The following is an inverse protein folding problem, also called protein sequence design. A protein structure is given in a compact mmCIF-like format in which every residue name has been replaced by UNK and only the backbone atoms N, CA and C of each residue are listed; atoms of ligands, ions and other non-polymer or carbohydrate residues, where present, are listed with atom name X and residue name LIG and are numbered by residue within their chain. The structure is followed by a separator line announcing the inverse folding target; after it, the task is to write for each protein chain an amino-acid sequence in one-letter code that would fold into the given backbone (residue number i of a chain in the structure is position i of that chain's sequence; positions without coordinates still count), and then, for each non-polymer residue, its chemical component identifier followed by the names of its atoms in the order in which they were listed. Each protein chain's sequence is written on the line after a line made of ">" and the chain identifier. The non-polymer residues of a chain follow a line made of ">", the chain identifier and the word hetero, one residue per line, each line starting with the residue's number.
data_IF_931624404430
#
_entry.id   IF_931624404430
#
_cell.length_a   1.000
_cell.length_b   1.000
_cell.length_c   1.000
_cell.angle_alpha   90.00
_cell.angle_beta   90.00
_cell.angle_gamma   90.00
#
_symmetry.space_group_name_H-M   'P 1'
#
loop_
_entity.id
_entity.type
_entity.pdbx_description
1 polymer ?
#
# COMPACT_ATOMS: atom_id res chain seq x y z
N UNK A 1 34.66 16.05 27.54
CA UNK A 1 33.69 15.79 27.04
C UNK A 1 34.02 14.46 26.24
N UNK A 2 33.92 13.00 26.47
CA UNK A 2 34.92 12.29 25.50
C UNK A 2 34.22 12.27 23.82
N UNK A 3 35.38 12.34 22.99
CA UNK A 3 34.54 12.38 21.42
C UNK A 3 34.37 10.78 21.49
N UNK A 4 32.56 10.61 21.52
CA UNK A 4 32.76 9.40 21.41
C UNK A 4 32.69 9.24 19.79
N UNK A 5 33.66 8.05 19.25
CA UNK A 5 34.12 7.79 17.88
C UNK A 5 32.73 7.55 17.41
N UNK A 6 32.48 7.77 16.05
CA UNK A 6 31.96 7.24 15.00
C UNK A 6 31.70 5.60 14.74
N UNK A 7 30.75 4.97 14.87
CA UNK A 7 30.60 3.30 14.64
C UNK A 7 30.51 3.65 12.94
N UNK A 8 31.46 3.04 12.24
CA UNK A 8 31.33 2.57 11.10
C UNK A 8 31.20 1.04 10.36
N UNK A 9 29.93 1.25 9.38
CA UNK A 9 29.22 -0.12 9.27
C UNK A 9 29.11 -0.44 7.60
N UNK A 10 29.55 -1.29 7.19
CA UNK A 10 29.47 -2.00 5.72
C UNK A 10 27.99 -3.07 5.40
N UNK A 11 27.61 -2.74 4.04
CA UNK A 11 26.74 -3.59 3.75
C UNK A 11 26.27 -3.23 2.14
N UNK A 12 25.82 -4.19 1.36
CA UNK A 12 25.50 -4.25 0.20
C UNK A 12 24.79 -3.14 -0.21
N UNK A 13 23.20 -3.13 0.60
CA UNK A 13 22.57 -2.52 0.18
C UNK A 13 21.49 -1.87 1.47
N UNK A 14 21.62 -0.60 1.94
CA UNK A 14 21.09 0.13 3.19
C UNK A 14 19.63 0.27 2.74
N UNK A 15 19.02 -0.55 3.50
CA UNK A 15 16.88 -0.05 3.39
C UNK A 15 16.78 0.89 4.26
N UNK A 16 15.85 1.67 3.83
CA UNK A 16 15.90 2.77 4.66
C UNK A 16 13.94 2.60 5.14
N UNK A 17 13.76 2.19 6.40
CA UNK A 17 12.51 1.98 6.75
C UNK A 17 12.01 0.14 6.78
N UNK A 18 11.35 -0.62 7.57
CA UNK A 18 10.89 -1.96 7.68
C UNK A 18 9.95 -2.02 7.75
N UNK A 19 8.83 -1.02 6.85
CA UNK A 19 7.51 -1.15 6.16
C UNK A 19 7.62 -2.69 5.45
N UNK A 20 6.24 -3.40 4.86
CA UNK A 20 6.45 -4.33 3.90
C UNK A 20 7.22 -4.50 3.10
N UNK A 21 7.51 -2.97 2.14
CA UNK A 21 8.60 -2.91 1.18
C UNK A 21 10.06 -3.17 1.44
N UNK A 22 10.26 -2.55 2.09
CA UNK A 22 11.64 -2.83 3.35
C UNK A 22 12.36 -3.90 3.62
N UNK A 23 11.21 -4.52 4.57
CA UNK A 23 11.26 -5.99 4.93
C UNK A 23 11.74 -7.26 3.71
N UNK A 24 10.31 -6.83 2.96
CA UNK A 24 10.70 -7.80 1.59
C UNK A 24 11.52 -7.79 0.65
N UNK A 25 11.96 -6.46 0.55
CA UNK A 25 13.07 -6.32 -0.16
C UNK A 25 14.54 -6.88 0.18
N UNK A 26 14.68 -6.61 1.47
CA UNK A 26 15.54 -7.20 2.57
C UNK A 26 15.64 -8.71 2.43
N UNK A 27 14.50 -9.59 2.72
CA UNK A 27 14.43 -10.88 2.70
C UNK A 27 14.87 -11.66 1.16
N UNK A 28 13.85 -11.04 0.34
CA UNK A 28 14.59 -11.70 -1.12
C UNK A 28 16.32 -10.92 -1.31
N UNK A 29 16.38 -9.87 -1.03
CA UNK A 29 18.13 -9.92 -1.08
C UNK A 29 19.09 -10.94 -0.45
N UNK A 30 18.52 -11.29 1.12
CA UNK A 30 18.77 -12.28 1.84
C UNK A 30 18.82 -13.89 1.10
N UNK A 31 18.07 -14.31 0.93
CA UNK A 31 17.42 -15.59 0.13
C UNK A 31 18.39 -15.71 -1.54
N UNK A 32 19.04 -14.31 -2.51
CA UNK A 32 19.86 -14.28 -2.73
C UNK A 32 21.70 -13.83 -2.14
N UNK A 33 21.40 -14.58 -1.22
CA UNK A 33 23.01 -13.90 -0.44
C UNK A 33 23.62 -12.45 -0.38
N UNK A 34 22.72 -11.24 -0.50
CA UNK A 34 22.96 -10.61 -0.95
C UNK A 34 22.89 -9.85 0.52
N UNK A 35 23.78 -8.76 1.17
CA UNK A 35 23.65 -8.22 2.37
C UNK A 35 22.95 -7.10 2.16
N UNK A 36 22.11 -6.70 3.13
CA UNK A 36 21.45 -5.88 3.72
C UNK A 36 20.76 -5.38 4.96
N UNK A 37 21.14 -4.25 5.36
CA UNK A 37 21.04 -3.86 6.52
C UNK A 37 19.44 -2.71 6.55
N UNK A 38 18.60 -2.85 7.34
CA UNK A 38 17.23 -2.02 7.49
C UNK A 38 17.67 -0.92 8.55
N UNK A 39 17.19 -0.14 8.49
CA UNK A 39 17.05 1.11 9.32
C UNK A 39 15.67 1.68 9.33
N UNK A 40 15.39 1.52 10.69
CA UNK A 40 13.65 1.99 10.95
C UNK A 40 13.79 2.77 12.20
N UNK A 41 12.78 3.69 11.85
CA UNK A 41 12.67 4.97 13.19
C UNK A 41 11.71 4.63 14.07
N UNK A 42 11.00 3.66 14.39
CA UNK A 42 10.18 2.95 15.41
C UNK A 42 9.97 2.12 15.73
N UNK A 43 9.83 1.48 16.39
CA UNK A 43 10.02 0.22 17.47
C UNK A 43 9.43 -0.98 17.42
N UNK A 44 10.07 -2.11 16.66
CA UNK A 44 9.51 -3.61 15.98
C UNK A 44 7.75 -3.50 16.94
N UNK A 45 7.56 -3.42 18.01
CA UNK A 45 6.05 -3.77 18.56
C UNK A 45 5.28 -2.38 17.96
N UNK A 46 5.58 -0.78 17.10
CA UNK A 46 4.91 -0.12 16.74
C UNK A 46 4.26 -0.62 15.36
N UNK A 47 5.48 -1.09 14.73
CA UNK A 47 5.69 -1.93 13.19
C UNK A 47 4.84 -2.79 13.07
N UNK A 48 4.85 -3.60 13.88
CA UNK A 48 3.72 -4.98 13.79
C UNK A 48 2.32 -4.71 14.46
N UNK A 49 2.09 -3.44 15.21
CA UNK A 49 1.15 -3.23 15.68
C UNK A 49 0.12 -2.36 14.69
N UNK A 50 0.52 -1.71 13.47
CA UNK A 50 -0.06 -1.05 12.66
C UNK A 50 -1.45 -1.73 12.06
N UNK A 51 -2.17 -1.50 12.35
CA UNK A 51 -3.84 -2.30 11.23
C UNK A 51 -4.01 -1.05 10.05
N UNK A 52 -3.55 -2.11 8.68
CA UNK A 52 -3.79 -1.72 7.48
C UNK A 52 -4.52 -2.65 6.50
N UNK A 53 -5.06 -2.19 5.47
CA UNK A 53 -5.91 -3.41 4.62
C UNK A 53 -4.63 -3.61 3.99
N UNK A 54 -5.12 -5.37 4.08
CA UNK A 54 -4.76 -6.57 3.42
C UNK A 54 -5.37 -7.35 2.34
N UNK A 55 -5.65 -6.38 0.83
CA UNK A 55 -6.01 -6.95 0.05
C UNK A 55 -4.76 -7.23 -1.50
N UNK A 56 -4.74 -8.44 -1.55
CA UNK A 56 -2.92 -8.62 -2.34
C UNK A 56 -3.57 -9.42 -3.72
N UNK A 57 -2.94 -8.90 -4.64
CA UNK A 57 -3.17 -9.28 -5.70
C UNK A 57 -2.13 -10.82 -6.20
N UNK A 58 -2.28 -11.68 -6.97
CA UNK A 58 -1.95 -12.49 -7.16
C UNK A 58 -0.40 -12.77 -7.31
N UNK A 59 -0.15 -11.72 -8.15
CA UNK A 59 1.49 -11.53 -8.60
C UNK A 59 2.35 -11.15 -7.14
N UNK A 60 1.52 -10.62 -6.45
CA UNK A 60 2.17 -10.21 -4.52
C UNK A 60 2.43 -11.25 -4.07
N UNK A 61 1.17 -12.52 -3.78
CA UNK A 61 1.32 -13.71 -3.07
C UNK A 61 1.98 -14.48 -3.48
N UNK A 62 2.66 -14.54 -4.69
CA UNK A 62 3.48 -15.12 -5.75
C UNK A 62 5.17 -14.79 -4.95
N UNK A 63 4.91 -13.10 -4.91
CA UNK A 63 6.31 -12.73 -4.43
C UNK A 63 6.70 -13.05 -2.86
N UNK A 64 5.59 -12.79 -2.39
CA UNK A 64 5.52 -13.27 -0.76
C UNK A 64 5.69 -14.98 -0.82
N UNK A 65 5.32 -15.69 -1.34
CA UNK A 65 6.05 -17.15 -1.64
C UNK A 65 7.62 -17.67 -1.83
N UNK A 66 7.65 -16.50 -3.43
CA UNK A 66 9.32 -16.67 -3.10
C UNK A 66 10.25 -16.10 -2.16
N UNK A 67 9.70 -15.23 -1.69
CA UNK A 67 10.18 -14.68 -0.27
C UNK A 67 10.74 -15.62 0.99
N UNK A 68 9.57 -16.99 0.50
CA UNK A 68 9.94 -18.03 1.34
C UNK A 68 8.73 -17.53 2.68
N UNK A 69 7.93 -16.75 2.70
CA UNK A 69 6.92 -16.10 3.75
C UNK A 69 5.40 -16.00 3.59
N UNK A 70 5.11 -17.08 2.27
CA UNK A 70 3.93 -16.88 2.08
C UNK A 70 3.47 -18.27 2.97
N UNK A 71 3.63 -19.11 3.57
CA UNK A 71 3.23 -20.18 4.14
C UNK A 71 1.74 -20.08 4.95
N UNK A 72 1.81 -18.83 6.03
CA UNK A 72 0.75 -18.71 7.14
C UNK A 72 0.11 -17.91 6.20
N UNK A 73 0.06 -16.97 5.40
CA UNK A 73 -0.60 -16.38 4.48
C UNK A 73 -1.49 -16.98 3.74
N UNK A 74 -1.37 -18.18 3.33
CA UNK A 74 -1.70 -19.35 2.39
C UNK A 74 -2.88 -20.12 3.15
N UNK A 75 -2.57 -20.05 4.94
CA UNK A 75 -3.47 -21.38 5.84
C UNK A 75 -4.06 -20.28 5.91
N UNK A 76 -4.13 -19.43 6.10
CA UNK A 76 -5.13 -17.93 7.08
C UNK A 76 -5.76 -16.95 6.68
N UNK A 77 -4.94 -16.61 5.07
CA UNK A 77 -5.61 -15.85 3.81
C UNK A 77 -7.11 -16.22 3.43
N UNK A 78 -8.21 -15.04 3.16
CA UNK A 78 -9.14 -15.40 2.83
C UNK A 78 -9.63 -15.18 1.05
N UNK A 79 -9.83 -16.48 0.44
CA UNK A 79 -9.57 -16.17 -1.19
C UNK A 79 -11.07 -15.08 -1.34
N UNK A 80 -10.25 -14.19 -2.37
CA UNK A 80 -12.21 -12.65 -2.74
C UNK A 80 -12.29 -13.06 -4.14
N UNK A 81 -13.20 -13.95 -4.36
CA UNK A 81 -13.37 -13.55 -6.01
C UNK A 81 -14.45 -12.82 -6.68
N UNK A 82 -14.52 -12.26 -5.70
CA UNK A 82 -15.31 -10.83 -6.23
C UNK A 82 -15.66 -9.83 -5.29
N UNK A 83 -16.38 -9.05 -5.86
CA UNK A 83 -16.97 -7.87 -5.03
C UNK A 83 -18.35 -6.93 -5.64
N UNK A 84 -19.21 -6.70 -4.33
CA UNK A 84 -20.26 -5.93 -4.81
C UNK A 84 -19.86 -4.51 -5.22
N UNK A 85 -20.73 -3.69 -6.56
CA UNK A 85 -20.82 -2.20 -6.55
C UNK A 85 -22.13 -2.36 -5.99
N UNK A 86 -22.68 -1.46 -5.07
CA UNK A 86 -23.84 -1.08 -4.74
C UNK A 86 -24.07 -0.20 -5.19
N UNK A 87 -25.19 0.56 -6.02
CA UNK A 87 -25.52 2.13 -6.23
C UNK A 87 -27.34 2.10 -6.53
N UNK A 88 -27.77 2.90 -6.57
CA UNK A 88 -29.35 3.00 -6.85
C UNK A 88 -30.09 2.05 -6.09
N UNK A 89 -29.98 1.51 -4.92
CA UNK A 89 -30.42 0.80 -4.54
C UNK A 89 -30.83 -0.82 -4.68
N UNK A 90 -29.48 -0.98 -6.05
CA UNK A 90 -29.51 -2.09 -6.57
C UNK A 90 -27.81 -2.42 -6.39
N UNK A 91 -27.10 -3.80 -6.75
CA UNK A 91 -26.19 -4.30 -6.73
C UNK A 91 -25.84 -4.96 -8.02
N UNK A 92 -24.70 -4.50 -8.07
CA UNK A 92 -24.11 -5.81 -9.50
C UNK A 92 -22.47 -6.26 -8.77
N UNK A 93 -22.58 -7.52 -8.76
CA UNK A 93 -21.51 -8.21 -8.35
C UNK A 93 -20.20 -8.09 -9.77
N UNK A 94 -19.30 -7.71 -9.41
CA UNK A 94 -17.84 -8.21 -10.32
C UNK A 94 -17.43 -9.60 -10.03
N UNK A 95 -17.27 -10.58 -10.73
CA UNK A 95 -16.43 -11.65 -10.87
C UNK A 95 -15.44 -11.93 -11.01
N UNK A 96 -14.43 -11.57 -10.48
CA UNK A 96 -12.93 -11.43 -10.51
C UNK A 96 -12.65 -12.78 -11.09
N UNK A 97 -12.90 -13.87 -10.74
CA UNK A 97 -12.53 -15.23 -11.38
C UNK A 97 -13.31 -15.75 -12.49
N UNK A 98 -14.56 -15.70 -12.66
CA UNK A 98 -15.29 -15.82 -13.93
C UNK A 98 -14.67 -14.83 -14.96
N UNK A 99 -14.27 -13.28 -14.45
CA UNK A 99 -14.04 -12.61 -15.78
C UNK A 99 -12.32 -12.91 -16.59
N UNK A 100 -11.71 -12.65 -15.43
CA UNK A 100 -10.22 -12.95 -15.56
C UNK A 100 -9.31 -14.37 -15.40
N UNK A 101 -10.18 -14.97 -14.85
CA UNK A 101 -9.68 -16.28 -13.78
C UNK A 101 -8.62 -16.19 -12.91
N UNK A 102 -8.47 -15.27 -12.35
CA UNK A 102 -7.67 -14.77 -11.36
C UNK A 102 -8.94 -14.16 -9.80
N UNK A 103 -7.64 -14.21 -8.88
CA UNK A 103 -8.78 -14.29 -7.59
C UNK A 103 -7.89 -13.01 -6.75
N UNK A 104 -8.56 -12.67 -5.64
CA UNK A 104 -7.42 -11.39 -4.83
C UNK A 104 -7.37 -12.57 -3.54
N UNK A 105 -6.24 -12.16 -2.78
CA UNK A 105 -6.56 -12.85 -1.48
C UNK A 105 -6.22 -11.47 -0.17
N UNK A 106 -7.29 -11.47 0.69
CA UNK A 106 -7.22 -10.59 2.05
C UNK A 106 -6.48 -11.35 3.16
N UNK A 107 -5.56 -10.92 2.92
CA UNK A 107 -4.64 -10.87 4.38
C UNK A 107 -3.61 -10.40 4.72
N UNK A 108 -4.38 -9.21 6.28
CA UNK A 108 -3.91 -8.46 6.65
C UNK A 108 -2.68 -8.06 6.61
N UNK A 109 -2.42 -6.92 6.54
CA UNK A 109 -0.91 -6.05 5.89
C UNK A 109 -0.03 -5.95 7.59
N UNK A 110 -1.04 -5.97 8.90
CA UNK A 110 -0.18 -6.37 10.11
C UNK A 110 0.53 -7.86 10.39
N UNK A 111 -0.38 -8.66 9.70
CA UNK A 111 -0.46 -10.35 9.70
C UNK A 111 1.16 -10.38 8.63
N UNK A 112 1.16 -10.04 7.85
CA UNK A 112 2.11 -10.01 6.59
C UNK A 112 3.30 -9.32 7.32
N UNK A 113 3.44 -8.37 8.04
CA UNK A 113 4.37 -7.28 8.49
C UNK A 113 5.16 -7.95 9.92
N UNK A 114 4.02 -9.37 10.25
CA UNK A 114 4.84 -9.68 11.31
C UNK A 114 5.17 -10.79 10.80
N UNK A 115 4.87 -12.04 9.72
CA UNK A 115 5.45 -12.64 9.28
C UNK A 115 6.94 -12.32 8.65
N UNK A 116 7.36 -10.74 7.82
CA UNK A 116 8.28 -10.25 7.53
C UNK A 116 9.14 -10.14 8.82
N UNK A 117 8.88 -9.26 9.44
CA UNK A 117 9.91 -9.25 10.89
C UNK A 117 10.34 -10.27 11.91
N UNK A 118 9.76 -11.37 11.37
CA UNK A 118 9.87 -12.43 12.18
C UNK A 118 11.11 -13.42 10.99
N UNK A 119 10.70 -13.18 9.95
CA UNK A 119 11.64 -13.86 8.78
C UNK A 119 13.05 -12.84 8.59
N UNK A 120 13.36 -12.16 9.20
CA UNK A 120 14.60 -11.01 9.63
C UNK A 120 14.80 -10.49 10.99
N UNK A 121 14.89 -11.77 11.84
CA UNK A 121 14.76 -11.58 12.99
C UNK A 121 16.49 -11.76 13.35
N UNK A 122 17.35 -11.82 12.63
CA UNK A 122 18.50 -12.46 13.19
C UNK A 122 19.52 -10.63 13.42
N UNK A 123 20.11 -10.95 14.57
CA UNK A 123 20.66 -9.34 15.17
C UNK A 123 21.63 -8.39 14.09
N UNK A 124 21.13 -7.41 14.04
CA UNK A 124 21.88 -6.79 13.14
C UNK A 124 21.38 -6.75 11.86
N UNK A 125 20.39 -6.88 11.59
CA UNK A 125 19.46 -6.80 9.91
C UNK A 125 18.64 -5.54 9.74
N UNK A 126 17.84 -5.50 11.07
CA UNK A 126 17.21 -4.33 11.26
C UNK A 126 17.53 -3.99 12.42
N UNK A 127 17.88 -2.65 12.08
CA UNK A 127 17.83 -1.29 13.53
C UNK A 127 16.72 -0.74 13.64
N UNK A 128 16.19 -1.14 14.94
CA UNK A 128 15.19 -0.77 15.37
C UNK A 128 15.45 0.96 16.31
N UNK A 129 14.49 1.83 15.93
CA UNK A 129 14.17 3.02 16.98
C UNK A 129 15.93 4.06 16.23
N UNK A 130 16.18 3.83 15.21
CA UNK A 130 17.15 5.02 14.30
C UNK A 130 16.55 6.04 14.41
N UNK A 131 17.49 7.14 14.54
CA UNK A 131 16.69 8.34 14.85
C UNK A 131 17.88 9.41 13.80
N UNK A 132 17.56 10.71 13.06
CA UNK A 132 18.56 11.67 12.55
C UNK A 132 18.88 10.31 11.09
N UNK A 133 18.47 10.06 10.43
CA UNK A 133 19.13 9.30 9.75
C UNK A 133 19.14 10.43 8.49
N UNK A 134 20.44 10.34 7.40
CA UNK A 134 20.27 11.47 6.60
C UNK A 134 21.57 10.69 5.13
N UNK A 135 20.73 11.00 4.09
CA UNK A 135 21.46 10.07 2.78
C UNK A 135 22.65 10.96 2.20
N UNK A 136 23.73 10.54 2.16
CA UNK A 136 24.76 11.14 1.45
C UNK A 136 25.67 10.11 0.36
N UNK A 137 26.14 11.04 -0.46
CA UNK A 137 26.79 10.34 -1.61
C UNK A 137 26.04 9.39 -2.86
N UNK A 138 24.64 9.55 -3.17
CA UNK A 138 24.31 8.58 -3.67
C UNK A 138 23.50 8.86 -4.85
N UNK A 139 24.26 9.54 -5.65
CA UNK A 139 24.77 9.80 -7.24
C UNK A 139 26.33 9.58 -7.12
N UNK A 140 26.92 9.19 -6.25
CA UNK A 140 27.96 8.57 -6.84
C UNK A 140 28.28 6.97 -6.33
N UNK A 141 29.65 6.41 -6.81
CA UNK A 141 29.46 4.51 -6.34
C UNK A 141 29.49 4.35 -4.98
N UNK A 142 29.36 5.15 -4.05
CA UNK A 142 29.93 5.19 -2.73
C UNK A 142 28.88 5.51 -1.71
N UNK A 143 27.71 5.29 -1.86
CA UNK A 143 26.72 6.05 -0.96
C UNK A 143 26.74 5.25 0.72
N UNK A 144 26.54 6.85 1.37
CA UNK A 144 27.08 6.83 2.77
C UNK A 144 25.45 7.22 3.66
N UNK A 145 25.26 6.23 4.63
CA UNK A 145 23.72 6.76 5.53
C UNK A 145 24.06 6.90 6.86
N UNK A 146 24.54 8.25 7.76
CA UNK A 146 24.76 8.62 8.56
C UNK A 146 23.46 8.33 9.62
N UNK A 147 23.56 8.10 10.80
CA UNK A 147 21.93 8.06 11.91
C UNK A 147 22.38 7.95 13.27
N UNK A 148 21.74 8.33 14.22
CA UNK A 148 21.76 7.98 15.65
C UNK A 148 21.35 6.89 16.09
N UNK A 149 22.10 5.52 16.96
CA UNK A 149 21.56 4.74 17.28
C UNK A 149 22.05 3.58 18.81
N UNK A 150 21.01 3.83 19.77
CA UNK A 150 21.72 3.12 20.89
C UNK A 150 22.47 4.73 21.56
N UNK A 151 22.29 6.13 21.37
CA UNK A 151 22.87 6.85 22.52
C UNK A 151 24.67 7.09 21.07
N UNK A 152 24.60 6.79 20.07
CA UNK A 152 25.96 6.66 19.34
C UNK A 152 25.97 7.15 18.15
N UNK A 153 26.37 7.69 17.49
CA UNK A 153 26.46 8.08 15.71
C UNK A 153 26.99 6.75 15.10
N UNK A 154 26.66 6.76 14.03
CA UNK A 154 26.95 5.70 12.92
C UNK A 154 26.72 6.12 11.71
N UNK A 155 27.83 5.56 11.07
CA UNK A 155 27.70 5.59 9.42
C UNK A 155 27.92 4.43 8.94
N UNK A 156 26.89 4.43 7.92
CA UNK A 156 26.65 3.23 7.15
C UNK A 156 27.05 3.38 5.29
N UNK A 157 28.23 2.52 4.85
CA UNK A 157 28.78 2.82 3.97
C UNK A 157 28.26 1.27 3.09
N UNK A 158 27.53 1.63 1.55
CA UNK A 158 26.61 0.47 0.79
C UNK A 158 27.00 0.70 -0.56
N UNK A 159 26.62 0.52 -1.25
CA UNK A 159 26.40 0.07 -3.16
C UNK A 159 25.14 0.91 -3.17
N UNK A 160 24.17 0.41 -2.41
CA UNK A 160 22.82 0.75 -2.92
C UNK A 160 22.40 1.68 -1.53
N UNK A 161 21.50 2.57 -1.98
CA UNK A 161 20.64 2.67 -1.09
C UNK A 161 18.92 2.65 -1.31
N UNK A 162 17.90 1.77 -0.38
CA UNK A 162 16.76 1.84 -1.11
C UNK A 162 15.91 2.58 -0.10
N UNK A 163 14.93 3.28 -0.59
CA UNK A 163 14.22 4.26 0.26
C UNK A 163 12.97 3.81 0.01
N UNK A 164 12.56 2.90 1.23
CA UNK A 164 10.90 2.38 1.93
C UNK A 164 10.91 2.84 3.08
N UNK A 165 10.45 3.88 2.90
CA UNK A 165 10.64 4.96 4.03
C UNK A 165 9.23 5.48 4.00
N UNK A 166 8.40 5.59 2.97
CA UNK A 166 6.81 5.71 2.76
C UNK A 166 6.87 7.09 2.83
N UNK A 167 5.81 7.77 2.65
CA UNK A 167 5.29 9.28 2.92
C UNK A 167 6.09 10.30 3.07
N UNK A 168 6.10 10.25 4.17
CA UNK A 168 6.96 10.95 5.15
C UNK A 168 8.47 10.40 5.37
N UNK A 169 9.30 10.01 4.53
CA UNK A 169 10.30 9.73 5.07
C UNK A 169 11.22 10.36 4.40
N UNK A 170 12.62 10.27 4.51
CA UNK A 170 13.61 11.09 3.98
C UNK A 170 14.21 10.99 2.87
N UNK A 171 14.19 9.71 2.06
CA UNK A 171 14.60 9.12 1.19
C UNK A 171 14.55 10.38 -0.41
N UNK A 172 13.01 10.51 -0.49
CA UNK A 172 12.63 11.56 -1.42
C UNK A 172 12.70 12.59 -1.65
N UNK A 173 12.90 13.23 0.21
CA UNK A 173 13.48 14.65 0.48
C UNK A 173 14.82 14.37 0.31
N UNK A 174 15.76 13.79 0.39
CA UNK A 174 16.77 13.67 0.26
C UNK A 174 17.56 14.24 -1.52
N UNK A 175 16.71 13.60 -2.53
CA UNK A 175 16.39 14.06 -4.15
C UNK A 175 16.56 15.96 -3.78
N UNK A 176 17.54 16.40 -4.78
CA UNK A 176 17.30 17.80 -5.03
C UNK A 176 15.70 18.08 -5.88
N UNK A 177 15.04 19.06 -5.12
CA UNK A 177 14.13 19.15 -6.19
C UNK A 177 14.18 19.78 -7.58
N UNK A 178 15.28 20.19 -7.90
CA UNK A 178 15.25 20.33 -9.82
C UNK A 178 15.30 18.79 -10.16
N UNK A 179 15.36 17.73 -9.71
CA UNK A 179 15.69 16.69 -10.10
C UNK A 179 14.84 16.28 -10.52
N UNK A 180 13.40 16.24 -10.00
CA UNK A 180 12.29 15.28 -9.37
C UNK A 180 11.02 16.59 -10.36
N UNK A 181 10.17 15.48 -10.79
CA UNK A 181 8.99 15.68 -10.76
C UNK A 181 7.78 15.21 -9.86
N UNK A 182 7.02 16.08 -9.48
CA UNK A 182 6.29 15.32 -8.60
C UNK A 182 4.78 15.85 -9.18
N UNK A 183 3.70 14.66 -9.21
CA UNK A 183 2.74 14.56 -10.02
C UNK A 183 1.54 14.37 -9.06
N UNK A 184 1.12 15.61 -8.18
CA UNK A 184 -0.03 15.48 -6.97
C UNK A 184 -0.94 15.98 -7.28
N UNK A 185 -2.28 14.88 -6.82
CA UNK A 185 -3.79 15.31 -6.39
C UNK A 185 -3.93 14.66 -4.93
N UNK A 186 -4.55 16.31 -4.43
CA UNK A 186 -5.58 15.18 -3.22
C UNK A 186 -6.75 15.36 -3.26
N UNK A 187 -7.95 15.13 -2.97
CA UNK A 187 -9.12 14.48 -2.88
C UNK A 187 -9.71 15.52 -1.98
N UNK A 188 -10.84 16.61 -2.19
CA UNK A 188 -11.59 16.72 -1.32
C UNK A 188 -12.58 16.41 -0.47
N UNK A 189 -12.03 14.63 -0.21
CA UNK A 189 -12.27 13.92 1.36
C UNK A 189 -12.10 13.29 1.73
N UNK A 190 -11.86 12.65 2.47
CA UNK A 190 -11.32 11.42 3.34
C UNK A 190 -12.42 10.77 3.96
N UNK A 191 -11.74 9.11 4.24
CA UNK A 191 -12.36 8.35 4.77
C UNK A 191 -12.44 7.98 5.83
N UNK A 192 -13.46 8.21 6.67
CA UNK A 192 -13.76 7.63 8.24
C UNK A 192 -13.39 6.13 8.22
N UNK A 193 -12.51 5.98 8.73
CA UNK A 193 -12.20 4.67 8.94
C UNK A 193 -13.10 3.78 10.37
N UNK A 194 -13.57 2.42 10.67
CA UNK A 194 -14.10 1.53 11.41
C UNK A 194 -13.42 0.59 11.40
N UNK A 195 -12.88 0.07 12.44
CA UNK A 195 -12.57 -1.01 12.75
C UNK A 195 -13.36 -1.63 14.02
N UNK A 196 -13.92 -2.67 14.20
CA UNK A 196 -14.86 -3.33 14.70
C UNK A 196 -14.82 -4.80 14.85
N UNK A 197 -14.76 -5.42 16.08
CA UNK A 197 -15.14 -7.21 16.59
C UNK A 197 -16.79 -7.49 16.08
N UNK A 198 -16.73 -7.30 14.64
CA UNK A 198 -18.36 -8.00 14.51
C UNK A 198 -17.91 -8.86 13.19
N UNK A 199 -18.95 -9.87 12.76
CA UNK A 199 -19.10 -9.89 11.60
C UNK A 199 -18.90 -9.64 10.32
N UNK A 200 -18.50 -9.94 9.24
CA UNK A 200 -18.53 -9.45 7.84
C UNK A 200 -19.85 -8.86 7.62
N UNK A 201 -20.08 -7.78 7.04
CA UNK A 201 -21.37 -7.76 6.31
C UNK A 201 -22.37 -8.72 5.31
N UNK A 202 -20.70 -9.30 4.63
CA UNK A 202 -20.88 -10.34 3.35
C UNK A 202 -19.19 -10.87 3.10
N UNK A 203 -19.37 -11.84 2.16
CA UNK A 203 -18.19 -12.59 2.12
C UNK A 203 -17.28 -12.25 1.31
N UNK A 204 -17.88 -10.89 0.43
CA UNK A 204 -16.87 -10.39 -0.22
C UNK A 204 -17.49 -9.07 0.35
N UNK A 205 -16.10 -8.10 -0.87
CA UNK A 205 -16.21 -6.23 -0.28
C UNK A 205 -17.48 -5.88 -1.02
N UNK A 206 -17.95 -5.28 -0.33
CA UNK A 206 -19.31 -3.95 -0.78
C UNK A 206 -18.88 -2.69 -1.17
N UNK A 207 -18.81 -2.44 -1.77
CA UNK A 207 -18.57 -0.69 -2.47
C UNK A 207 -19.75 0.04 -3.08
N UNK A 208 -20.07 0.49 -1.90
CA UNK A 208 -21.13 1.46 -2.35
C UNK A 208 -21.24 3.12 -2.46
N UNK A 209 -21.75 3.08 -3.98
CA UNK A 209 -21.99 4.58 -4.28
C UNK A 209 -23.27 5.45 -3.95
N UNK A 210 -23.35 6.10 -2.98
CA UNK A 210 -24.49 7.08 -2.84
C UNK A 210 -24.33 8.43 -2.60
N UNK A 211 -25.67 8.86 -2.35
CA UNK A 211 -25.94 10.75 -2.50
C UNK A 211 -24.76 10.95 -1.08
N UNK A 212 -25.11 10.60 -0.74
CA UNK A 212 -24.33 11.53 0.71
C UNK A 212 -23.30 10.76 0.68
N UNK A 213 -22.49 9.84 -0.17
CA UNK A 213 -20.96 9.55 -0.40
C UNK A 213 -20.75 8.28 -0.20
N UNK A 214 -19.46 7.72 -0.50
CA UNK A 214 -19.11 6.42 -0.66
C UNK A 214 -19.26 5.60 0.78
N UNK A 215 -19.42 4.35 0.75
CA UNK A 215 -19.10 3.74 1.73
C UNK A 215 -18.31 2.40 1.12
N UNK A 216 -17.55 1.87 2.08
CA UNK A 216 -17.06 0.08 1.71
C UNK A 216 -16.95 -0.57 2.77
N UNK A 217 -17.46 -1.74 2.42
CA UNK A 217 -17.41 -2.94 3.83
C UNK A 217 -16.57 -4.10 3.34
N UNK A 218 -15.55 -4.41 4.28
CA UNK A 218 -14.55 -5.01 3.80
C UNK A 218 -14.64 -5.97 5.30
N UNK A 219 -14.14 -7.14 5.22
CA UNK A 219 -13.46 -8.34 6.14
C UNK A 219 -12.35 -7.91 6.66
N UNK A 220 -12.07 -8.81 7.88
CA UNK A 220 -10.53 -9.16 8.19
C UNK A 220 -10.39 -10.01 8.85
N UNK A 221 -10.95 -11.13 9.48
CA UNK A 221 -11.40 -11.91 9.54
C UNK A 221 -13.00 -12.19 9.72
N UNK A 222 -13.37 -13.91 9.76
CA UNK A 222 -14.60 -14.31 10.23
C UNK A 222 -15.62 -13.44 11.61
N UNK A 223 -14.30 -12.88 12.25
CA UNK A 223 -15.54 -12.27 13.41
C UNK A 223 -14.89 -10.37 13.13
N UNK A 224 -14.14 -10.09 12.79
CA UNK A 224 -13.67 -8.70 12.17
C UNK A 224 -13.72 -8.36 10.83
N UNK A 225 -14.57 -6.87 11.24
CA UNK A 225 -14.59 -5.94 9.75
C UNK A 225 -14.19 -4.90 10.09
N UNK A 226 -14.01 -3.82 8.64
CA UNK A 226 -13.19 -2.74 8.55
C UNK A 226 -14.54 -1.60 7.91
N UNK A 227 -15.08 -1.09 8.37
CA UNK A 227 -15.61 -0.20 7.59
C UNK A 227 -15.41 1.16 6.97
N UNK A 228 -15.61 1.88 5.53
CA UNK A 228 -15.43 3.02 5.46
C UNK A 228 -16.66 4.01 5.44
N UNK A 229 -16.79 5.07 5.56
CA UNK A 229 -17.55 6.00 5.04
C UNK A 229 -16.76 7.22 4.79
N UNK A 230 -16.87 8.05 3.44
CA UNK A 230 -16.85 9.07 2.59
C UNK A 230 -16.94 10.21 3.74
N UNK A 231 -16.22 11.14 4.14
CA UNK A 231 -16.45 12.36 5.15
C UNK A 231 -15.89 13.79 4.79
N UNK A 232 -15.84 15.09 4.95
CA UNK A 232 -15.19 15.84 4.51
C UNK A 232 -13.60 16.03 5.17
N UNK A 233 -12.94 16.62 4.60
CA UNK A 233 -11.67 16.34 5.51
C UNK A 233 -11.44 17.26 6.43
N UNK A 234 -12.51 18.37 7.18
CA UNK A 234 -12.13 18.81 7.88
C UNK A 234 -12.89 18.23 9.29
N UNK A 235 -13.40 17.56 8.90
CA UNK A 235 -14.75 16.19 10.16
C UNK A 235 -13.05 15.78 10.99
N UNK A 236 -13.41 15.61 12.54
CA UNK A 236 -12.53 14.94 13.31
C UNK A 236 -13.64 13.59 13.95
N UNK A 237 -12.54 12.62 14.26
CA UNK A 237 -12.81 11.40 14.92
C UNK A 237 -13.69 11.73 15.90
N UNK A 238 -13.43 12.65 16.64
CA UNK A 238 -14.34 13.09 18.12
C UNK A 238 -15.80 13.34 17.60
N UNK A 239 -16.11 13.81 16.46
CA UNK A 239 -17.24 14.16 16.05
C UNK A 239 -18.14 12.95 15.71
N UNK A 240 -17.45 11.61 15.69
CA UNK A 240 -18.07 10.82 14.72
C UNK A 240 -18.26 9.55 16.19
N UNK A 241 -19.52 9.75 17.04
CA UNK A 241 -19.57 8.56 18.62
C UNK A 241 -19.87 7.56 16.94
N UNK A 242 -19.49 6.13 17.23
CA UNK A 242 -20.15 4.70 16.75
C UNK A 242 -21.47 5.05 16.37
N UNK A 243 -22.50 5.13 17.15
CA UNK A 243 -24.01 5.07 16.30
C UNK A 243 -23.73 6.07 15.38
N UNK A 244 -23.42 7.66 15.55
CA UNK A 244 -23.33 8.21 14.09
C UNK A 244 -22.93 7.51 13.17
N UNK A 245 -21.51 6.94 13.28
CA UNK A 245 -20.84 6.05 12.15
C UNK A 245 -21.37 5.05 11.74
N UNK A 246 -22.28 4.14 12.29
CA UNK A 246 -23.13 3.24 11.90
C UNK A 246 -24.48 3.55 11.14
N UNK A 247 -25.32 4.55 11.78
CA UNK A 247 -26.21 5.11 11.06
C UNK A 247 -26.08 5.76 9.72
N UNK A 248 -24.80 6.68 9.69
CA UNK A 248 -24.57 7.05 7.94
C UNK A 248 -23.95 5.70 7.16
N UNK A 249 -23.16 4.88 7.69
CA UNK A 249 -23.20 3.38 7.03
C UNK A 249 -24.45 3.07 6.06
N UNK A 250 -25.33 2.81 6.73
CA UNK A 250 -26.59 1.81 6.91
C UNK A 250 -27.61 2.86 6.05
N UNK A 251 -27.69 4.30 5.82
CA UNK A 251 -27.73 5.13 4.91
C UNK A 251 -27.22 4.93 3.64
N UNK A 252 -25.99 4.44 3.67
CA UNK A 252 -25.57 4.20 2.58
C UNK A 252 -25.28 2.87 1.49
N UNK A 253 -25.89 2.39 2.45
CA UNK A 253 -26.22 0.62 1.94
C UNK A 253 -27.37 0.51 0.89
N UNK A 254 -27.56 0.01 0.30
CA UNK A 254 -28.69 -0.55 0.12
C UNK A 254 -29.67 -1.51 1.08
N UNK A 255 -31.21 -1.19 1.22
CA UNK A 255 -31.66 -1.90 2.36
C UNK A 255 -31.70 -3.42 2.33
N UNK A 256 -31.29 -4.24 1.42
CA UNK A 256 -31.19 -5.88 1.15
C UNK A 256 -29.74 -6.15 2.26
N UNK A 257 -28.91 -5.20 2.61
CA UNK A 257 -27.96 -4.92 3.47
C UNK A 257 -27.80 -4.72 4.85
N UNK A 258 -29.22 -3.96 5.41
CA UNK A 258 -29.44 -3.49 6.77
C UNK A 258 -29.28 -4.65 7.42
N UNK A 259 -30.23 -5.45 7.51
CA UNK A 259 -30.78 -7.00 7.99
C UNK A 259 -29.04 -7.71 8.52
N UNK A 260 -28.47 -7.80 7.57
CA UNK A 260 -27.20 -8.55 8.14
C UNK A 260 -26.20 -7.31 8.63
N UNK A 261 -26.46 -5.77 8.65
CA UNK A 261 -25.44 -4.97 9.36
C UNK A 261 -25.50 -5.62 10.85
N UNK A 262 -24.68 -6.07 11.27
CA UNK A 262 -24.24 -6.01 12.71
C UNK A 262 -23.10 -4.94 12.83
N UNK A 263 -23.55 -4.45 14.25
CA UNK A 263 -23.21 -3.05 14.96
C UNK A 263 -22.17 -3.73 15.93
N UNK A 264 -21.43 -2.80 16.36
CA UNK A 264 -20.25 -3.12 17.66
C UNK A 264 -19.30 -1.89 18.20
N UNK A 265 -18.86 -1.96 19.05
CA UNK A 265 -17.96 -0.76 19.49
C UNK A 265 -16.78 -0.49 18.40
N UNK A 266 -16.23 0.72 18.57
CA UNK A 266 -15.19 0.48 17.40
C UNK A 266 -14.02 0.06 18.50
N UNK A 267 -12.89 -0.44 17.95
CA UNK A 267 -11.60 -0.98 18.17
C UNK A 267 -10.66 0.47 17.65
N UNK A 268 -11.14 0.75 16.65
CA UNK A 268 -10.35 2.09 16.00
C UNK A 268 -11.34 2.68 15.21
N UNK A 269 -10.89 3.96 15.07
CA UNK A 269 -11.46 5.10 13.89
C UNK A 269 -10.21 5.80 13.78
N UNK A 270 -10.38 6.30 12.42
CA UNK A 270 -9.33 6.92 12.18
C UNK A 270 -9.96 7.78 10.63
N UNK A 271 -9.43 9.01 10.53
CA UNK A 271 -9.86 9.77 9.39
C UNK A 271 -8.32 9.84 8.30
N UNK A 272 -8.59 9.64 6.95
CA UNK A 272 -7.65 9.19 5.99
C UNK A 272 -7.98 10.26 5.11
N UNK A 273 -6.74 11.44 4.79
CA UNK A 273 -7.16 11.65 3.63
C UNK A 273 -6.77 11.40 2.57
N UNK A 274 -7.55 11.85 0.99
CA UNK A 274 -7.05 10.65 -0.02
C UNK A 274 -6.24 11.81 -1.03
N UNK A 275 -5.09 10.67 -1.19
CA UNK A 275 -4.28 11.90 -2.39
C UNK A 275 -3.81 10.98 -3.37
N UNK A 276 -3.23 11.09 -4.49
CA UNK A 276 -2.13 10.55 -5.23
C UNK A 276 -1.37 11.20 -5.16
N UNK A 277 0.28 10.64 -5.98
CA UNK A 277 1.56 11.24 -5.94
C UNK A 277 2.50 10.42 -6.79
N UNK A 278 2.55 10.90 -7.59
CA UNK A 278 3.67 10.37 -8.50
C UNK A 278 5.21 11.01 -8.37
N UNK A 279 5.96 10.14 -8.47
CA UNK A 279 7.50 10.96 -8.21
C UNK A 279 8.47 10.49 -9.15
N UNK A 280 9.05 11.25 -9.85
CA UNK A 280 9.57 11.33 -11.02
C UNK A 280 10.73 11.44 -11.56
N UNK A 281 11.94 11.21 -11.54
CA UNK A 281 12.08 9.56 -11.90
C UNK A 281 12.07 8.72 -10.09
N UNK A 282 12.28 7.64 -10.12
CA UNK A 282 12.14 6.81 -9.00
C UNK A 282 13.73 6.32 -8.31
N UNK A 283 14.90 6.61 -9.56
CA UNK A 283 15.82 6.53 -9.17
C UNK A 283 16.78 7.70 -9.55
N UNK A 284 18.03 7.91 -8.42
CA UNK A 284 18.70 9.16 -8.34
C UNK A 284 19.98 8.19 -8.09
N UNK A 285 21.06 7.95 -8.79
CA UNK A 285 22.37 7.68 -8.91
C UNK A 285 21.75 5.99 -8.18
N UNK A 286 22.38 5.82 -6.67
CA UNK A 286 22.49 4.49 -6.61
C UNK A 286 21.02 4.60 -5.26
N UNK A 287 20.03 5.35 -5.11
CA UNK A 287 19.11 5.85 -4.79
C UNK A 287 17.51 5.54 -5.21
N UNK A 288 17.36 4.33 -4.82
CA UNK A 288 16.13 3.56 -5.56
C UNK A 288 15.03 3.84 -4.44
N UNK A 289 13.70 4.72 -5.14
CA UNK A 289 12.82 4.73 -4.70
C UNK A 289 10.99 4.19 -4.49
N UNK A 290 11.14 3.39 -3.37
CA UNK A 290 9.82 2.05 -3.43
C UNK A 290 8.74 2.28 -2.42
N UNK A 291 7.79 2.19 -3.40
CA UNK A 291 6.34 2.34 -2.75
C UNK A 291 5.75 3.87 -2.20
N UNK A 292 5.45 3.37 -1.12
CA UNK A 292 5.15 5.48 -0.76
C UNK A 292 5.79 6.08 -0.50
N UNK A 293 6.91 5.95 -1.14
CA UNK A 293 8.43 7.02 -0.88
C UNK A 293 8.51 7.42 -2.01
N UNK A 294 7.94 6.45 -3.25
CA UNK A 294 7.96 6.90 -4.40
C UNK A 294 6.76 7.52 -4.73
N UNK A 295 5.50 6.70 -5.02
CA UNK A 295 3.78 6.70 -5.39
C UNK A 295 3.02 6.30 -4.01
N UNK A 296 1.96 7.46 -4.54
CA UNK A 296 0.81 7.32 -3.65
C UNK A 296 -0.73 6.73 -4.33
N UNK A 297 -1.31 6.14 -4.00
CA UNK A 297 -2.87 5.66 -4.97
C UNK A 297 -3.72 6.11 -3.96
N UNK A 298 -5.20 6.31 -4.48
CA UNK A 298 -6.20 6.09 -3.47
C UNK A 298 -6.50 4.72 -3.13
N UNK A 299 -7.03 4.73 -1.98
CA UNK A 299 -6.72 3.03 -1.60
C UNK A 299 -8.13 2.46 -2.04
N UNK A 300 -9.47 2.97 -2.68
CA UNK A 300 -10.23 2.72 -3.39
C UNK A 300 -10.12 1.15 -4.29
N UNK A 301 -8.96 1.90 -5.12
CA UNK A 301 -8.38 0.44 -5.71
C UNK A 301 -8.10 -0.84 -5.42
N UNK A 302 -6.99 -0.92 -3.68
CA UNK A 302 -6.43 -1.64 -3.35
C UNK A 302 -5.07 -1.67 -3.96
N UNK A 303 -4.68 -0.69 -4.55
CA UNK A 303 -3.27 -0.77 -5.25
C UNK A 303 -1.81 -0.68 -4.28
N UNK A 304 -1.88 -0.14 -3.37
CA UNK A 304 -0.99 0.99 -3.08
C UNK A 304 0.06 -0.22 -2.22
N UNK A 305 0.13 -1.22 -1.32
CA UNK A 305 0.78 -2.69 -0.47
C UNK A 305 1.04 -3.68 -2.45
N UNK A 306 0.07 -3.56 -3.28
CA UNK A 306 0.98 -4.25 -4.40
C UNK A 306 1.39 -3.71 -5.13
N UNK A 307 1.31 -2.54 -5.71
CA UNK A 307 2.30 -1.32 -6.20
C UNK A 307 3.57 -1.38 -5.31
N UNK A 308 3.89 -1.36 -4.12
CA UNK A 308 4.79 -1.85 -3.92
C UNK A 308 5.72 -2.52 -3.87
N UNK A 309 5.11 -3.44 -3.61
CA UNK A 309 5.49 -5.35 -3.89
C UNK A 309 6.12 -5.43 -5.56
N UNK A 310 5.46 -4.85 -6.22
CA UNK A 310 6.06 -4.48 -7.93
C UNK A 310 7.04 -3.74 -7.90
N UNK A 311 7.51 -2.65 -6.98
CA UNK A 311 8.77 -1.77 -6.98
C UNK A 311 9.84 -2.87 -6.38
N UNK A 312 9.35 -3.80 -5.64
CA UNK A 312 10.27 -4.48 -5.01
C UNK A 312 10.68 -6.05 -5.69
N UNK A 313 9.94 -6.45 -6.63
CA UNK A 313 10.33 -7.31 -7.43
C UNK A 313 11.12 -6.55 -8.23
N UNK A 314 11.06 -5.41 -9.02
CA UNK A 314 11.39 -5.16 -10.15
C UNK A 314 13.20 -4.34 -9.41
N UNK A 315 13.24 -4.31 -8.27
CA UNK A 315 14.72 -3.35 -7.70
C UNK A 315 15.62 -4.97 -7.28
N UNK A 316 14.72 -5.50 -6.80
CA UNK A 316 15.35 -7.05 -6.19
C UNK A 316 16.20 -7.81 -7.59
N UNK A 317 15.19 -7.65 -8.05
CA UNK A 317 15.49 -8.57 -9.71
C UNK A 317 17.17 -8.07 -10.31
N UNK A 318 16.68 -6.58 -10.65
CA UNK A 318 18.12 -5.45 -10.93
C UNK A 318 18.99 -5.83 -9.97
N UNK A 319 19.02 -5.49 -8.44
CA UNK A 319 20.20 -5.94 -7.63
C UNK A 319 20.92 -7.51 -7.69
N UNK A 320 20.22 -8.38 -7.55
CA UNK A 320 20.47 -9.70 -7.72
C UNK A 320 21.38 -9.99 -9.08
N UNK A 321 20.60 -9.23 -10.51
CA UNK A 321 21.25 -9.55 -11.48
C UNK A 321 22.62 -8.53 -11.20
N UNK A 322 22.71 -8.09 -10.75
CA UNK A 322 24.17 -6.88 -10.86
C UNK A 322 25.03 -7.49 -9.63
N UNK A 323 24.92 -8.19 -8.60
CA UNK A 323 25.48 -8.55 -8.21
C UNK A 323 25.97 -10.39 -8.47
N UNK A 324 25.38 -11.16 -8.95
CA UNK A 324 25.41 -12.25 -9.75
C UNK A 324 26.21 -12.13 -11.00
N UNK A 325 26.16 -11.24 -11.83
CA UNK A 325 26.29 -11.20 -13.41
C UNK A 325 26.93 -9.77 -13.56
N UNK A 326 27.26 -8.91 -12.95
CA UNK A 326 27.87 -7.59 -12.87
C UNK A 326 26.90 -6.67 -13.99
N UNK A 327 25.76 -6.61 -14.38
CA UNK A 327 25.10 -6.42 -14.86
C UNK A 327 24.28 -4.81 -14.42
N UNK A 328 24.15 -4.05 -14.89
CA UNK A 328 23.48 -2.82 -14.26
C UNK A 328 22.15 -2.46 -14.76
N UNK A 329 22.20 -3.20 -16.01
CA UNK A 329 20.90 -2.66 -17.09
C UNK A 329 19.63 -2.75 -16.60
N UNK A 330 19.38 -3.51 -15.81
CA UNK A 330 17.77 -3.61 -15.06
C UNK A 330 17.57 -2.88 -13.88
N UNK A 331 19.00 -2.07 -13.31
CA UNK A 331 19.03 -1.12 -12.16
C UNK A 331 18.94 0.17 -13.02
N UNK A 332 19.51 0.45 -14.11
CA UNK A 332 18.93 1.71 -15.02
C UNK A 332 17.70 1.69 -15.69
N UNK A 333 17.25 0.53 -15.53
CA UNK A 333 15.47 0.49 -16.16
C UNK A 333 14.58 0.51 -14.94
N UNK A 334 15.30 0.59 -13.90
CA UNK A 334 14.30 0.48 -12.67
C UNK A 334 13.20 1.62 -12.57
N UNK A 335 13.63 3.04 -13.16
CA UNK A 335 12.63 3.92 -12.78
C UNK A 335 11.47 3.61 -14.02
N UNK A 336 11.90 3.54 -15.14
CA UNK A 336 11.08 2.92 -16.25
C UNK A 336 10.14 2.18 -16.12
N UNK A 337 10.58 1.07 -15.80
CA UNK A 337 9.54 -0.55 -15.65
C UNK A 337 8.93 -0.20 -14.25
N UNK A 338 9.08 0.44 -13.43
CA UNK A 338 8.32 0.91 -11.88
C UNK A 338 7.39 1.56 -12.53
N UNK A 339 7.60 2.97 -13.12
CA UNK A 339 6.73 3.98 -13.90
C UNK A 339 5.25 3.46 -14.41
N UNK A 340 6.18 2.52 -15.72
CA UNK A 340 5.07 1.93 -16.49
C UNK A 340 3.87 1.34 -15.70
N UNK A 341 3.94 0.34 -14.74
CA UNK A 341 3.21 0.40 -13.71
C UNK A 341 2.49 0.96 -12.84
N UNK A 342 2.83 1.83 -12.19
CA UNK A 342 2.45 2.67 -11.22
C UNK A 342 1.49 3.75 -12.06
N UNK A 343 1.82 4.27 -13.40
CA UNK A 343 0.89 5.25 -13.75
C UNK A 343 -0.18 4.27 -14.15
N UNK A 344 -0.49 3.14 -15.26
CA UNK A 344 -1.64 2.12 -15.05
C UNK A 344 -2.31 1.99 -13.82
N UNK A 345 -1.63 1.41 -12.55
CA UNK A 345 -2.52 1.78 -11.43
C UNK A 345 -2.84 3.22 -10.52
N UNK A 346 -2.43 4.21 -11.01
CA UNK A 346 -3.30 5.55 -10.61
C UNK A 346 -3.82 6.02 -11.71
N UNK A 347 -3.87 5.77 -12.75
CA UNK A 347 -5.25 6.06 -13.60
C UNK A 347 -6.14 4.96 -13.02
N UNK A 348 -6.15 4.00 -12.70
CA UNK A 348 -7.40 2.65 -12.27
C UNK A 348 -7.81 3.12 -10.85
N UNK A 349 -6.69 3.59 -10.10
CA UNK A 349 -7.57 3.82 -8.89
C UNK A 349 -8.16 5.56 -9.01
N UNK A 350 -7.39 6.65 -9.16
CA UNK A 350 -8.39 7.97 -9.54
C UNK A 350 -9.59 7.68 -10.66
N UNK A 351 -9.27 6.95 -11.55
CA UNK A 351 -11.08 6.51 -12.50
C UNK A 351 -12.25 6.15 -11.34
N UNK A 352 -11.33 4.60 -10.26
CA UNK A 352 -12.50 4.28 -9.71
C UNK A 352 -12.82 4.94 -8.05
N UNK A 353 -12.04 5.92 -8.18
CA UNK A 353 -12.50 6.73 -6.92
C UNK A 353 -13.14 8.01 -7.37
N UNK A 354 -12.95 8.17 -8.68
CA UNK A 354 -14.27 9.13 -9.28
C UNK A 354 -15.84 8.27 -8.97
N UNK A 355 -15.44 7.19 -9.72
CA UNK A 355 -16.93 6.39 -10.08
C UNK A 355 -17.13 6.60 -8.73
N UNK A 356 -16.87 5.98 -8.09
CA UNK A 356 -17.12 5.51 -6.61
C UNK A 356 -17.45 6.48 -5.46
N UNK A 357 -17.04 7.93 -5.74
CA UNK A 357 -17.15 9.19 -4.19
C UNK A 357 -17.99 10.28 -4.77
N UNK A 358 -18.95 10.92 -3.89
CA UNK A 358 -19.09 11.89 -4.50
C UNK A 358 -18.23 13.19 -4.10
N UNK A 359 -18.30 13.95 -5.42
CA UNK A 359 -16.64 15.03 -5.88
C UNK A 359 -17.98 16.46 -5.36
N UNK A 360 -18.96 16.36 -6.10
CA UNK A 360 -19.85 17.88 -5.90
C UNK A 360 -21.25 17.73 -5.62
N UNK A 361 -21.91 18.60 -5.54
CA UNK A 361 -23.28 18.70 -5.40
C UNK A 361 -23.67 18.34 -6.99
N UNK A 362 -23.28 18.78 -8.10
CA UNK A 362 -23.84 18.84 -9.25
C UNK A 362 -24.64 17.82 -10.11
N UNK A 363 -25.84 17.76 -10.13
CA UNK A 363 -26.98 16.85 -10.51
C UNK A 363 -26.47 16.42 -11.92
N UNK A 364 -25.76 17.21 -12.87
CA UNK A 364 -25.36 16.96 -13.95
C UNK A 364 -23.89 15.61 -13.78
N UNK A 365 -23.38 15.46 -12.93
CA UNK A 365 -22.17 14.90 -12.80
C UNK A 365 -22.84 13.75 -11.94
N UNK A 366 -23.45 14.01 -11.12
CA UNK A 366 -24.26 12.67 -10.32
C UNK A 366 -24.86 11.75 -11.48
N UNK A 367 -25.82 12.26 -12.64
CA UNK A 367 -26.37 11.33 -13.94
C UNK A 367 -25.27 10.60 -14.35
N UNK A 368 -24.08 11.24 -14.93
CA UNK A 368 -23.10 10.50 -15.39
C UNK A 368 -22.52 9.44 -14.78
N UNK A 369 -22.14 9.84 -13.35
CA UNK A 369 -21.27 8.70 -12.72
C UNK A 369 -22.74 7.74 -12.24
N UNK A 370 -23.78 7.54 -12.59
CA UNK A 370 -24.87 6.97 -12.44
C UNK A 370 -25.12 5.80 -13.55
N UNK A 371 -24.90 6.90 -14.95
CA UNK A 371 -25.16 5.72 -16.24
C UNK A 371 -23.49 5.29 -16.66
N UNK A 372 -22.68 5.56 -16.01
CA UNK A 372 -21.05 4.66 -16.08
C UNK A 372 -21.38 3.69 -15.23
N UNK A 373 -21.80 3.70 -14.06
CA UNK A 373 -22.12 2.53 -13.14
C UNK A 373 -23.39 1.57 -13.88
N UNK A 374 -24.27 2.05 -14.63
CA UNK A 374 -25.22 0.92 -15.44
C UNK A 374 -24.86 0.64 -16.55
N UNK A 375 -24.12 1.64 -17.09
CA UNK A 375 -22.98 0.70 -18.18
C UNK A 375 -21.73 -0.37 -17.97
N UNK A 376 -21.61 -0.34 -16.70
CA UNK A 376 -20.61 -1.37 -15.87
C UNK A 376 -21.27 -2.53 -15.87
N UNK A 377 -22.74 -2.63 -15.01
CA UNK A 377 -23.61 -3.66 -14.69
C UNK A 377 -24.00 -4.12 -15.44
N UNK A 378 -24.21 -3.49 -17.17
CA UNK A 378 -24.84 -3.88 -18.48
C UNK A 378 -23.78 -4.67 -19.22
N UNK A 379 -22.71 -4.13 -19.49
CA UNK A 379 -22.07 -4.27 -20.51
C UNK A 379 -20.46 -5.26 -19.71
N UNK A 380 -20.19 -6.51 -20.01
CA UNK A 380 -19.78 -7.52 -20.13
C UNK A 380 -17.99 -6.75 -20.26
N UNK A 381 -18.25 -6.41 -20.86
CA UNK A 381 -16.55 -5.65 -21.42
C UNK A 381 -16.27 -4.49 -20.35
N UNK A 382 -16.57 -3.65 -20.21
CA UNK A 382 -16.98 -2.82 -18.55
C UNK A 382 -16.69 -3.64 -17.53
N UNK A 383 -17.32 -4.30 -17.11
CA UNK A 383 -17.29 -5.62 -15.70
C UNK A 383 -15.65 -6.11 -16.12
N UNK A 384 -15.52 -6.49 -17.39
CA UNK A 384 -14.21 -7.30 -17.74
C UNK A 384 -12.97 -6.31 -17.28
N UNK A 385 -13.21 -5.07 -17.79
CA UNK A 385 -11.80 -4.17 -18.04
C UNK A 385 -12.02 -3.63 -16.38
N UNK A 386 -13.11 -3.64 -15.50
CA UNK A 386 -12.86 -3.03 -14.33
C UNK A 386 -12.02 -4.48 -13.86
N UNK A 387 -12.53 -5.61 -13.93
CA UNK A 387 -11.62 -6.85 -13.10
C UNK A 387 -10.72 -7.20 -13.31
N UNK A 388 -9.85 -6.82 -14.53
CA UNK A 388 -8.39 -7.27 -14.85
C UNK A 388 -7.51 -5.59 -13.92
N UNK A 389 -8.38 -4.63 -14.25
CA UNK A 389 -7.39 -3.26 -13.10
C UNK A 389 -7.50 -4.14 -11.75
N UNK A 390 -8.54 -4.47 -11.50
CA UNK A 390 -8.61 -4.94 -10.34
C UNK A 390 -7.57 -5.94 -9.73
N UNK A 391 -7.91 -7.42 -10.28
CA UNK A 391 -7.05 -8.11 -10.17
C UNK A 391 -5.19 -8.18 -10.44
N UNK A 392 -4.68 -6.72 -10.67
CA UNK A 392 -3.62 -6.43 -11.21
C UNK A 392 -3.28 -6.67 -12.24
N UNK A 393 -2.71 -5.48 -13.30
CA UNK A 393 -2.83 -5.86 -14.87
C UNK A 393 -0.92 -7.27 -15.22
N UNK A 394 -0.54 -7.58 -15.55
CA UNK A 394 1.20 -8.40 -16.05
C UNK A 394 1.56 -7.60 -15.71
N UNK A 395 3.09 -8.12 -15.54
CA UNK A 395 4.36 -7.32 -15.17
C UNK A 395 5.19 -6.70 -16.66
N UNK A 396 4.25 -7.40 -17.67
CA UNK A 396 4.54 -7.21 -18.84
C UNK A 396 4.13 -6.29 -19.61
#
# INVERSE_FOLDING_TARGET
>A
MSRRGVMVHSTQVAIIGAGPSGLLLSQLLSRAGIDSIVLERESREHVQGRIRAGLLEWTTVELLQEAGVGARMMREGLIDEGFDVAFANGRHRIDLKALTGKNMLVYGQNELQRDLVEARSEPGVVLWQVRDASLHDFDTRAPQVSFAHAGSRHELRCDFVAGCDGYHGISRASVPAEKVVRYQRVYPFGWLGMLADVPPLHEELVYANHERGFALCSMRSRGRSRYYVQCPLEDKVEEWPDARFWDELRLRLPERYHRRLVTGPALEKSIVPLRSLVTEPMQFGRLFLVGDAAHIVPPTGAKGLNLAAADVRVLSQGLIEFYRNRSATLLEEYSARALSRVWKATRFSWWFTLLMHRFSADPFARRLQLAELEYLASSAAASRSLAENYVGLSFD
#
